data_IF_824350033322
#
_entry.id   IF_824350033322
#
_cell.length_a   1.000
_cell.length_b   1.000
_cell.length_c   1.000
_cell.angle_alpha   90.00
_cell.angle_beta   90.00
_cell.angle_gamma   90.00
#
_symmetry.space_group_name_H-M   'P 1'
#
loop_
_entity.id
_entity.type
_entity.pdbx_description
1 polymer ?
#
# COMPACT_ATOMS: atom_id res chain seq x y z
N UNK A 1 -20.56 -14.97 13.70
CA UNK A 1 -20.49 -13.55 13.62
C UNK A 1 -19.16 -12.50 13.46
N UNK A 2 -19.43 -12.34 11.89
CA UNK A 2 -18.19 -11.89 10.57
C UNK A 2 -18.15 -10.24 11.10
N UNK A 3 -17.30 -9.82 12.15
CA UNK A 3 -17.14 -8.44 11.82
C UNK A 3 -16.30 -7.92 10.84
N UNK A 4 -16.58 -7.99 9.74
CA UNK A 4 -16.03 -7.60 8.77
C UNK A 4 -15.19 -6.21 8.64
N UNK A 5 -14.35 -5.83 9.80
CA UNK A 5 -14.09 -4.15 10.12
C UNK A 5 -13.10 -4.16 8.92
N UNK A 6 -13.64 -3.34 7.67
CA UNK A 6 -12.52 -2.99 6.52
C UNK A 6 -11.95 -1.76 7.37
N UNK A 7 -10.45 -1.44 6.69
CA UNK A 7 -10.03 -0.61 7.34
C UNK A 7 -10.38 1.13 6.80
N UNK A 8 -10.56 1.77 8.08
CA UNK A 8 -11.61 2.90 7.31
C UNK A 8 -10.47 4.29 7.31
N UNK A 9 -9.08 3.91 7.24
CA UNK A 9 -7.89 4.53 7.29
C UNK A 9 -7.96 5.33 5.86
N UNK A 10 -7.87 6.95 5.54
CA UNK A 10 -7.16 7.13 4.02
C UNK A 10 -6.60 6.91 3.72
N UNK A 11 -6.34 5.99 2.22
CA UNK A 11 -5.22 5.57 1.35
C UNK A 11 -4.60 6.40 1.04
N UNK A 12 -4.99 7.62 1.13
CA UNK A 12 -4.31 8.78 0.13
C UNK A 12 -3.31 8.97 1.50
N UNK A 13 -3.73 9.59 2.67
CA UNK A 13 -2.93 10.03 3.58
C UNK A 13 -1.71 8.75 3.99
N UNK A 14 -2.28 7.50 3.84
CA UNK A 14 -1.33 6.46 4.43
C UNK A 14 -0.43 6.60 3.40
N UNK A 15 -0.58 6.59 1.97
CA UNK A 15 0.76 6.30 0.80
C UNK A 15 1.39 7.42 1.39
N UNK A 16 1.36 8.24 1.61
CA UNK A 16 1.84 9.96 2.24
C UNK A 16 2.49 9.59 3.12
N UNK A 17 2.10 9.31 4.09
CA UNK A 17 2.91 8.88 6.10
C UNK A 17 4.12 7.58 5.46
N UNK A 18 3.49 6.64 4.40
CA UNK A 18 4.55 5.58 4.12
C UNK A 18 5.42 6.21 3.28
N UNK A 19 4.99 7.26 2.57
CA UNK A 19 6.21 7.80 1.54
C UNK A 19 7.14 8.75 2.64
N UNK A 20 6.95 9.48 3.25
CA UNK A 20 7.72 10.14 4.28
C UNK A 20 9.14 9.03 5.38
N UNK A 21 8.23 7.88 5.42
CA UNK A 21 8.37 6.78 6.15
C UNK A 21 9.95 6.22 5.08
N UNK A 22 9.66 6.29 4.09
CA UNK A 22 10.45 5.48 3.17
C UNK A 22 11.45 6.46 3.01
N UNK A 23 11.32 7.68 2.41
CA UNK A 23 12.64 8.94 2.18
C UNK A 23 13.22 9.18 3.65
N UNK A 24 12.70 8.88 4.53
CA UNK A 24 13.36 8.71 6.09
C UNK A 24 14.49 7.78 6.09
N UNK A 25 14.55 6.99 5.31
CA UNK A 25 15.07 5.36 5.24
C UNK A 25 14.60 4.61 6.36
N UNK A 26 13.45 4.61 6.45
CA UNK A 26 12.33 3.79 7.37
C UNK A 26 12.44 2.13 6.92
N UNK A 27 12.87 1.76 5.64
CA UNK A 27 13.44 0.21 4.99
C UNK A 27 14.78 -0.23 5.27
N UNK A 28 15.48 1.25 5.74
CA UNK A 28 17.06 1.00 5.95
C UNK A 28 17.82 -0.49 6.83
N UNK A 29 18.90 -0.59 6.70
CA UNK A 29 19.26 -1.80 7.44
C UNK A 29 19.23 -1.05 8.61
N UNK A 30 18.98 -2.02 10.22
CA UNK A 30 18.70 -1.37 11.11
C UNK A 30 20.29 -2.01 11.24
N UNK A 31 20.98 -0.44 12.25
CA UNK A 31 22.36 -0.93 12.81
C UNK A 31 22.31 -2.14 13.75
N UNK A 32 20.62 -2.46 14.50
CA UNK A 32 20.84 -3.63 15.56
C UNK A 32 20.83 -4.52 14.65
N UNK A 33 20.18 -5.40 13.38
CA UNK A 33 19.68 -6.19 12.93
C UNK A 33 19.67 -5.81 11.39
N UNK A 34 20.89 -5.59 10.91
CA UNK A 34 21.70 -5.33 9.48
C UNK A 34 21.35 -6.70 8.58
N UNK A 35 21.27 -8.09 9.21
CA UNK A 35 20.53 -9.18 8.42
C UNK A 35 19.35 -9.52 8.11
N UNK A 36 18.15 -8.61 9.17
CA UNK A 36 16.51 -8.67 8.63
C UNK A 36 16.33 -7.59 7.48
N UNK A 37 16.13 -8.13 6.25
CA UNK A 37 15.46 -7.15 5.89
C UNK A 37 14.29 -6.90 6.26
N UNK A 38 13.78 -5.48 5.78
CA UNK A 38 12.76 -5.68 6.36
C UNK A 38 11.44 -5.10 5.03
N UNK A 39 9.95 -5.79 5.39
CA UNK A 39 9.28 -6.28 4.42
C UNK A 39 8.62 -5.24 4.01
N UNK A 40 8.24 -4.68 2.94
CA UNK A 40 7.79 -3.70 2.58
C UNK A 40 6.10 -3.72 2.54
N UNK A 41 5.78 -2.43 3.11
CA UNK A 41 4.40 -2.23 3.77
C UNK A 41 4.53 -3.35 4.53
N UNK A 42 4.66 -4.58 4.96
CA UNK A 42 4.42 -5.47 5.95
C UNK A 42 5.17 -5.03 7.14
N UNK A 43 6.19 -4.00 7.26
CA UNK A 43 6.91 -3.83 8.31
C UNK A 43 6.99 -2.52 8.80
N UNK A 44 5.94 -1.70 8.35
CA UNK A 44 5.25 -0.37 8.59
C UNK A 44 3.99 -0.28 8.73
N UNK A 45 3.60 1.29 9.29
CA UNK A 45 2.18 1.37 9.55
C UNK A 45 1.28 1.22 8.55
N UNK A 46 1.83 1.08 7.62
CA UNK A 46 0.77 0.88 6.18
C UNK A 46 0.02 -0.56 6.32
N UNK A 47 0.78 -1.47 7.58
CA UNK A 47 0.19 -3.14 7.46
C UNK A 47 -0.95 -2.92 8.89
N UNK A 48 -2.05 -3.20 8.49
CA UNK A 48 -2.88 -3.13 9.70
C UNK A 48 -2.39 -4.21 11.11
N UNK A 49 -1.72 -4.95 10.76
CA UNK A 49 -1.14 -6.08 11.59
C UNK A 49 0.15 -5.71 12.39
N UNK A 50 0.85 -4.38 11.74
CA UNK A 50 2.01 -4.35 12.02
C UNK A 50 2.33 -4.16 13.60
N UNK A 51 1.72 -3.61 14.54
CA UNK A 51 1.65 -3.28 15.39
C UNK A 51 1.07 -4.60 16.39
N UNK A 52 0.29 -5.35 15.92
CA UNK A 52 -0.62 -6.75 16.42
C UNK A 52 -0.10 -7.61 15.90
N UNK A 53 0.89 -8.70 16.90
CA UNK A 53 1.67 -9.64 17.22
C UNK A 53 0.42 -10.77 16.99
N UNK A 54 -0.37 -10.86 16.99
CA UNK A 54 -1.93 -11.90 17.01
C UNK A 54 -2.19 -11.70 15.60
N UNK A 55 -1.87 -11.05 14.28
CA UNK A 55 -2.74 -10.58 13.32
C UNK A 55 -4.17 -10.82 13.43
N UNK A 56 -4.81 -10.29 14.50
CA UNK A 56 -6.22 -10.47 13.95
C UNK A 56 -6.90 -9.81 12.82
N UNK A 57 -6.16 -9.16 12.02
CA UNK A 57 -6.67 -8.58 11.00
C UNK A 57 -6.65 -9.27 9.50
N UNK A 58 -7.83 -9.78 8.85
CA UNK A 58 -7.18 -10.18 7.50
C UNK A 58 -6.91 -9.12 6.32
N UNK A 59 -5.59 -9.98 5.37
CA UNK A 59 -5.11 -8.71 4.67
C UNK A 59 -6.47 -8.48 3.55
N UNK A 60 -7.57 -9.08 3.78
CA UNK A 60 -8.12 -8.56 2.88
C UNK A 60 -8.91 -7.15 3.37
N UNK A 61 -8.87 -6.87 4.61
CA UNK A 61 -9.77 -5.68 5.17
C UNK A 61 -8.11 -4.08 5.10
N UNK A 62 -7.23 -4.76 4.29
CA UNK A 62 -6.73 -3.95 4.48
C UNK A 62 -6.52 -2.90 3.33
N UNK A 63 -6.52 -1.72 3.12
CA UNK A 63 -6.28 -0.35 1.71
C UNK A 63 -5.70 -0.96 0.92
N UNK A 64 -4.40 -1.53 0.87
CA UNK A 64 -3.30 -1.74 0.34
C UNK A 64 -4.09 -3.01 -1.01
N UNK A 65 -4.97 -3.76 -0.40
CA UNK A 65 -5.54 -4.98 -1.51
C UNK A 65 -6.42 -3.88 -2.52
N UNK A 66 -6.83 -3.24 -3.04
CA UNK A 66 -7.22 -2.56 -4.03
C UNK A 66 -6.05 -2.35 -5.41
N UNK A 67 -4.83 -2.40 -4.72
CA UNK A 67 -3.56 -2.36 -5.71
C UNK A 67 -3.26 -3.59 -5.74
N UNK A 68 -3.68 -4.80 -5.75
CA UNK A 68 -3.64 -6.46 -5.61
C UNK A 68 -3.85 -6.75 -6.59
N UNK A 69 -3.52 -7.88 -7.50
CA UNK A 69 -4.32 -8.00 -8.87
C UNK A 69 -4.84 -9.37 -8.06
N UNK A 70 -6.22 -9.14 -8.95
CA UNK A 70 -6.87 -10.45 -8.51
C UNK A 70 -6.81 -11.79 -7.68
N UNK A 71 -6.11 -12.26 -9.17
CA UNK A 71 -5.29 -13.36 -8.82
C UNK A 71 -4.51 -14.00 -7.30
N UNK A 72 -3.94 -13.14 -6.85
CA UNK A 72 -2.90 -12.83 -5.84
C UNK A 72 -3.58 -11.96 -4.08
N UNK A 73 -4.96 -11.82 -4.57
CA UNK A 73 -6.03 -11.57 -3.32
C UNK A 73 -5.90 -12.58 -2.31
N UNK A 74 -5.70 -13.59 -2.78
CA UNK A 74 -5.79 -15.13 -1.41
C UNK A 74 -4.93 -15.60 -1.28
N UNK A 75 -3.69 -14.99 -1.59
CA UNK A 75 -2.05 -15.43 -1.27
C UNK A 75 -2.13 -15.29 0.39
N UNK A 76 -1.05 -15.54 0.77
CA UNK A 76 -0.49 -15.01 2.66
C UNK A 76 -0.37 -13.96 2.85
N UNK A 77 0.70 -13.18 1.73
CA UNK A 77 1.03 -11.74 1.89
C UNK A 77 0.33 -10.72 0.76
N UNK A 78 -0.72 -11.15 0.37
CA UNK A 78 -0.88 -10.32 -1.06
C UNK A 78 -0.52 -8.67 -1.48
N UNK A 79 -0.55 -8.12 0.01
CA UNK A 79 0.58 -6.76 -0.36
C UNK A 79 1.96 -6.61 -1.21
N UNK A 80 2.58 -8.30 -1.29
CA UNK A 80 3.75 -7.85 -1.68
C UNK A 80 3.61 -8.33 -3.29
N UNK A 81 2.19 -8.45 -3.81
CA UNK A 81 2.03 -9.10 -5.38
C UNK A 81 1.74 -7.59 -5.94
N UNK A 82 1.89 -6.13 -5.19
CA UNK A 82 1.64 -5.32 -6.19
C UNK A 82 2.70 -4.71 -6.75
N UNK A 83 2.11 -4.59 -8.18
CA UNK A 83 3.30 -4.32 -9.23
C UNK A 83 3.58 -2.75 -9.29
N UNK A 84 4.74 -2.46 -9.06
CA UNK A 84 5.58 -1.36 -8.59
C UNK A 84 5.94 -0.26 -9.56
N UNK A 85 5.76 -1.21 -10.92
CA UNK A 85 6.36 -0.29 -12.24
C UNK A 85 5.55 -1.16 -13.47
N UNK A 86 5.66 -0.65 -14.41
CA UNK A 86 5.25 -0.69 -15.84
C UNK A 86 5.62 -2.13 -16.39
N UNK A 87 6.71 -2.88 -16.11
CA UNK A 87 7.39 -4.01 -16.10
C UNK A 87 6.58 -5.06 -15.47
N UNK A 88 5.42 -5.01 -14.46
CA UNK A 88 4.96 -5.30 -13.48
C UNK A 88 5.79 -6.28 -12.63
N UNK A 89 7.31 -5.48 -12.29
CA UNK A 89 8.05 -5.98 -11.40
C UNK A 89 7.13 -5.86 -9.76
N UNK A 90 7.17 -7.11 -9.05
CA UNK A 90 5.97 -6.98 -7.80
C UNK A 90 7.20 -6.76 -6.53
N UNK A 91 6.68 -6.32 -5.36
CA UNK A 91 7.64 -6.30 -3.85
C UNK A 91 8.67 -7.43 -3.82
N UNK A 92 7.63 -8.68 -4.28
CA UNK A 92 8.10 -9.39 -3.89
C UNK A 92 9.47 -9.97 -4.52
N UNK A 93 9.09 -9.60 -6.28
CA UNK A 93 10.36 -10.24 -7.10
C UNK A 93 11.60 -8.64 -6.95
N UNK A 94 11.35 -7.83 -6.17
CA UNK A 94 12.36 -6.54 -6.23
C UNK A 94 13.05 -6.95 -4.64
N UNK A 95 12.55 -7.40 -3.84
CA UNK A 95 12.95 -7.92 -2.58
C UNK A 95 13.67 -9.32 -2.96
N UNK A 96 13.69 -10.13 -3.76
CA UNK A 96 14.36 -11.52 -4.02
C UNK A 96 15.69 -10.84 -4.40
N UNK A 97 15.51 -10.04 -5.27
CA UNK A 97 16.86 -9.50 -5.99
C UNK A 97 17.85 -8.92 -4.48
N UNK A 98 17.53 -8.97 -3.23
CA UNK A 98 18.49 -8.03 -2.32
C UNK A 98 19.17 -6.79 -3.13
N UNK A 99 18.40 -6.48 -3.41
CA UNK A 99 18.72 -4.91 -4.23
C UNK A 99 17.46 -3.32 -3.22
N UNK A 100 18.29 -3.33 -1.93
CA UNK A 100 16.94 -2.37 -1.38
C UNK A 100 17.21 -1.20 -1.84
N UNK A 101 17.94 -0.48 -3.01
CA UNK A 101 18.06 0.87 -2.74
C UNK A 101 17.81 1.08 -4.33
N UNK A 102 16.98 -0.61 -5.19
CA UNK A 102 16.13 -0.16 -6.37
C UNK A 102 14.63 -0.49 -5.66
N UNK A 103 14.67 -1.25 -4.51
CA UNK A 103 13.37 -1.48 -4.27
C UNK A 103 12.79 0.06 -3.95
N UNK A 104 13.48 0.47 -3.00
CA UNK A 104 13.16 1.66 -2.05
C UNK A 104 12.95 2.99 -3.23
N UNK A 105 13.89 3.02 -4.25
CA UNK A 105 13.46 3.86 -5.46
C UNK A 105 12.09 3.91 -6.42
N UNK A 106 11.84 2.56 -6.60
CA UNK A 106 10.74 1.47 -7.24
C UNK A 106 9.62 2.28 -6.95
N UNK A 107 9.44 1.92 -5.11
CA UNK A 107 8.46 1.99 -4.49
C UNK A 107 8.19 3.66 -3.74
N UNK A 108 9.22 4.70 -3.92
CA UNK A 108 8.91 5.82 -3.86
C UNK A 108 8.69 6.34 -4.85
N UNK A 109 8.75 5.93 -6.32
CA UNK A 109 8.66 6.43 -7.33
C UNK A 109 6.64 5.81 -7.90
N UNK A 110 6.55 4.75 -7.20
CA UNK A 110 5.05 3.97 -7.41
C UNK A 110 3.83 4.81 -6.66
N UNK A 111 4.52 4.75 -5.00
CA UNK A 111 3.85 6.04 -4.00
C UNK A 111 3.65 7.33 -4.52
N UNK A 112 4.10 7.97 -5.23
CA UNK A 112 3.96 9.10 -5.71
C UNK A 112 3.38 9.34 -6.65
N UNK A 113 3.51 8.48 -7.58
CA UNK A 113 2.51 8.21 -8.92
C UNK A 113 0.98 7.90 -8.55
N UNK A 114 1.08 7.33 -7.38
CA UNK A 114 -0.62 6.63 -6.75
C UNK A 114 -1.09 8.23 -6.37
N UNK A 115 -0.16 8.61 -5.31
CA UNK A 115 -0.86 9.74 -4.71
C UNK A 115 -1.39 10.59 -5.81
N UNK A 116 -0.49 10.73 -7.05
CA UNK A 116 -1.16 11.86 -7.76
C UNK A 116 -2.09 11.84 -8.81
N UNK A 117 -2.37 10.02 -8.87
CA UNK A 117 -3.32 9.86 -9.32
C UNK A 117 -4.76 10.07 -8.58
N UNK A 118 -4.37 9.97 -6.90
CA UNK A 118 -5.49 9.80 -6.20
C UNK A 118 -6.03 11.62 -5.98
N UNK A 119 -5.10 12.00 -6.00
CA UNK A 119 -5.40 13.51 -6.21
C UNK A 119 -5.84 14.30 -6.77
N UNK A 120 -5.31 13.69 -8.18
CA UNK A 120 -6.00 14.05 -9.61
C UNK A 120 -7.45 13.62 -9.24
N UNK A 121 -8.31 12.48 -9.20
CA UNK A 121 -9.00 12.16 -9.24
C UNK A 121 -10.10 12.34 -7.56
N UNK A 122 -9.60 13.40 -6.56
CA UNK A 122 -10.10 14.15 -5.85
C UNK A 122 -10.46 15.53 -6.01
N UNK A 123 -9.63 16.12 -7.05
CA UNK A 123 -9.65 17.56 -7.43
C UNK A 123 -10.71 17.49 -8.64
N UNK A 124 -10.73 16.15 -9.55
CA UNK A 124 -11.41 16.44 -10.78
C UNK A 124 -13.36 16.14 -10.51
N UNK A 125 -14.04 17.19 -10.54
CA UNK A 125 -15.22 17.49 -9.95
C UNK A 125 -16.37 16.00 -10.27
N UNK A 126 -15.62 15.52 -11.79
CA UNK A 126 -16.48 14.49 -11.99
C UNK A 126 -17.94 13.60 -11.17
N UNK A 127 -16.84 13.26 -10.10
CA UNK A 127 -17.92 13.00 -9.02
C UNK A 127 -18.69 13.71 -8.43
N UNK A 128 -19.25 14.83 -8.28
CA UNK A 128 -20.26 15.41 -7.89
C UNK A 128 -21.23 15.47 -8.58
N UNK A 129 -21.12 15.16 -10.02
CA UNK A 129 -22.52 15.27 -10.84
C UNK A 129 -23.69 14.07 -10.85
N UNK A 130 -23.17 13.27 -10.09
CA UNK A 130 -24.21 11.99 -10.65
C UNK A 130 -25.48 11.62 -9.32
N UNK A 131 -25.43 12.88 -8.39
CA UNK A 131 -26.48 12.80 -7.47
C UNK A 131 -27.76 13.54 -7.25
N UNK A 132 -27.33 15.09 -8.39
CA UNK A 132 -28.40 15.98 -8.08
C UNK A 132 -29.68 16.07 -9.40
N UNK A 133 -29.43 14.93 -10.00
CA UNK A 133 -30.58 14.50 -10.89
C UNK A 133 -31.84 14.10 -10.96
N UNK A 134 -31.99 13.16 -9.93
CA UNK A 134 -33.03 12.34 -9.62
C UNK A 134 -34.15 13.10 -8.37
N UNK A 135 -33.72 13.60 -8.59
CA UNK A 135 -34.92 14.97 -7.03
C UNK A 135 -35.88 16.11 -7.63
N UNK A 136 -35.65 15.36 -9.23
CA UNK A 136 -36.34 16.98 -9.64
C UNK A 136 -37.40 16.02 -10.92
N UNK A 137 -38.29 15.20 -10.37
CA UNK A 137 -39.62 14.65 -11.15
C UNK A 137 -40.24 14.02 -10.12
#
# INVERSE_FOLDING_TARGET
MENTHRDERDIFELLKEELAFVEQGGYGRSVRTPWLPKSAFQDSLACLNYADTDHAHACSECRLMNFVEEEHQSENVPCHYIPLNEAGETIEDLEAQDNQAKLEATLKQWMRTKIKEIEQTRATPEARHNRQTEAVA
#
